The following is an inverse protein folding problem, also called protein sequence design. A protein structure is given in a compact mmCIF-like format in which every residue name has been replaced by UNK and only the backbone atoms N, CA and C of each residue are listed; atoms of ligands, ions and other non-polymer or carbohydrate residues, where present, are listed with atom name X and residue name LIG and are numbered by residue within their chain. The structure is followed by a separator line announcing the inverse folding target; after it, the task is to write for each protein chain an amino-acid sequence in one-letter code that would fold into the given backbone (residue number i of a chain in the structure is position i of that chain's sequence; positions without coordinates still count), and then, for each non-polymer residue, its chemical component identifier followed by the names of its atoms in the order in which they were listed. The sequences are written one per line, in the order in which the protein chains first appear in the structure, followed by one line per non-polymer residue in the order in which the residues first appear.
data_IF_438266735938
#
_entry.id   IF_438266735938
#
_cell.length_a   1.000
_cell.length_b   1.000
_cell.length_c   1.000
_cell.angle_alpha   90.00
_cell.angle_beta   90.00
_cell.angle_gamma   90.00
#
_symmetry.space_group_name_H-M   'P 1'
#
loop_
_entity.id
_entity.type
_entity.pdbx_description
1 polymer ?
#
# COMPACT_ATOMS: atom_id res chain seq x y z
N UNK A 1 21.83 2.16 12.93
CA UNK A 1 20.98 0.56 12.86
C UNK A 1 21.37 0.38 14.39
N UNK A 2 20.09 0.25 14.68
CA UNK A 2 18.60 -0.32 14.44
C UNK A 2 17.39 0.82 15.64
N UNK A 3 16.42 1.46 15.39
CA UNK A 3 15.25 0.63 15.35
C UNK A 3 14.27 1.78 15.85
N UNK A 4 13.40 2.24 14.32
CA UNK A 4 12.85 2.67 14.29
C UNK A 4 11.72 1.83 13.85
N UNK A 5 11.36 1.27 14.27
CA UNK A 5 10.19 -0.24 14.13
C UNK A 5 8.86 0.37 14.28
N UNK A 6 8.05 0.56 13.52
CA UNK A 6 6.50 0.78 13.28
C UNK A 6 6.23 0.25 14.54
N UNK A 7 5.49 0.69 15.53
CA UNK A 7 4.68 0.05 16.48
C UNK A 7 3.88 -1.05 16.28
N UNK A 8 4.39 -2.52 16.84
CA UNK A 8 3.80 -3.82 16.29
C UNK A 8 2.57 -4.19 16.38
N UNK A 9 1.43 -3.43 16.26
CA UNK A 9 0.16 -3.33 16.70
C UNK A 9 0.01 -2.02 15.84
N UNK A 10 0.15 -1.73 14.75
CA UNK A 10 -0.20 0.14 14.34
C UNK A 10 -0.08 -0.58 12.85
N UNK A 11 -1.93 -0.27 12.17
CA UNK A 11 -1.98 -0.12 10.67
C UNK A 11 -1.82 -1.36 9.74
N UNK A 12 -2.62 -2.35 9.95
CA UNK A 12 -2.62 -3.32 8.53
C UNK A 12 -2.97 -2.64 7.35
N UNK A 13 -2.59 -1.96 6.74
CA UNK A 13 -2.82 -1.27 5.41
C UNK A 13 -3.64 -2.94 4.52
N UNK A 14 -4.88 -2.84 4.48
CA UNK A 14 -5.38 -3.46 3.57
C UNK A 14 -6.21 -3.20 2.59
N UNK A 15 -6.22 -3.85 1.08
CA UNK A 15 -6.79 -3.62 0.02
C UNK A 15 -7.40 -4.70 -0.29
N UNK A 16 -9.07 -3.84 -0.80
CA UNK A 16 -10.05 -4.88 -1.11
C UNK A 16 -10.20 -4.59 -2.57
N UNK A 17 -9.35 -5.64 -3.44
CA UNK A 17 -9.27 -5.78 -5.05
C UNK A 17 -10.93 -5.39 -5.67
N UNK A 18 -11.66 -5.87 -4.83
CA UNK A 18 -13.03 -6.58 -5.43
C UNK A 18 -13.64 -5.02 -5.53
N UNK A 19 -13.20 -4.00 -4.33
CA UNK A 19 -13.90 -2.52 -4.22
C UNK A 19 -12.94 -1.76 -5.31
N UNK A 20 -11.81 -2.37 -5.95
CA UNK A 20 -10.43 -1.59 -6.52
C UNK A 20 -11.21 -1.34 -7.73
N UNK A 21 -11.49 -0.05 -8.59
CA UNK A 21 -12.35 0.27 -9.58
C UNK A 21 -10.94 0.95 -10.68
N UNK A 22 -9.93 0.53 -10.14
CA UNK A 22 -8.28 0.83 -10.94
C UNK A 22 -7.81 2.24 -11.28
N UNK A 23 -8.47 3.19 -9.96
CA UNK A 23 -8.40 4.97 -10.75
C UNK A 23 -7.08 5.19 -10.29
N UNK A 24 -6.05 4.70 -10.33
CA UNK A 24 -4.31 4.95 -10.03
C UNK A 24 -4.10 5.50 -8.60
N UNK A 25 -5.56 6.47 -7.92
CA UNK A 25 -5.07 7.56 -7.19
C UNK A 25 -4.19 6.92 -6.01
N UNK A 26 -4.44 5.47 -5.82
CA UNK A 26 -3.46 5.78 -4.65
C UNK A 26 -1.89 5.52 -4.83
N UNK A 27 -1.60 5.29 -6.23
CA UNK A 27 0.03 4.95 -6.34
C UNK A 27 0.43 6.70 -6.21
N UNK A 28 -0.99 7.54 -6.98
CA UNK A 28 -0.11 9.14 -7.10
C UNK A 28 -0.02 9.41 -5.61
N UNK A 29 -0.93 9.84 -4.65
CA UNK A 29 -0.71 10.03 -3.10
C UNK A 29 0.03 9.57 -2.46
N UNK A 30 0.04 7.87 -2.93
CA UNK A 30 0.90 7.25 -1.73
C UNK A 30 2.74 7.76 -1.62
N UNK A 31 2.71 8.67 -0.11
CA UNK A 31 4.17 8.84 -0.19
C UNK A 31 5.80 7.79 -0.13
N UNK A 32 5.06 6.66 0.32
CA UNK A 32 5.75 5.61 0.41
C UNK A 32 5.89 4.57 -0.79
N UNK A 33 5.07 5.27 -1.86
CA UNK A 33 4.79 4.47 -3.24
C UNK A 33 4.71 2.61 -2.91
N UNK A 34 3.63 2.44 -1.95
CA UNK A 34 3.58 0.97 -1.90
C UNK A 34 2.61 0.67 -2.54
N UNK A 35 2.04 1.32 -3.39
CA UNK A 35 1.05 0.98 -4.25
C UNK A 35 1.34 0.70 -5.79
N UNK A 36 0.64 -0.29 -6.59
CA UNK A 36 1.44 -0.51 -8.17
C UNK A 36 -0.10 -0.70 -8.94
N UNK A 37 -0.46 -0.44 -10.06
CA UNK A 37 -1.54 -0.88 -10.52
C UNK A 37 -1.02 -2.30 -11.54
N UNK A 38 -1.47 -3.28 -11.30
CA UNK A 38 -1.69 -4.41 -12.46
C UNK A 38 -2.75 -4.47 -12.93
N UNK A 39 -3.30 -5.09 -14.03
CA UNK A 39 -4.41 -5.78 -14.25
C UNK A 39 -5.68 -4.78 -14.14
N UNK A 40 -5.52 -3.72 -14.80
CA UNK A 40 -6.34 -2.24 -13.88
C UNK A 40 -6.63 -2.11 -12.62
N UNK A 41 -6.13 -3.11 -11.40
CA UNK A 41 -6.81 -2.65 -10.56
C UNK A 41 -4.91 -2.89 -9.21
N UNK A 42 -5.00 -1.85 -8.71
CA UNK A 42 -4.54 -1.96 -7.34
C UNK A 42 -3.85 -3.03 -6.89
N UNK A 43 -2.41 -2.67 -6.85
CA UNK A 43 -1.79 -4.28 -5.85
C UNK A 43 -0.46 -3.29 -4.92
N UNK A 44 -0.62 -4.37 -3.51
CA UNK A 44 0.46 -3.67 -2.25
C UNK A 44 1.39 -4.47 -2.90
N UNK A 45 2.72 -3.48 -3.13
CA UNK A 45 4.15 -4.05 -3.23
C UNK A 45 5.46 -4.08 -2.24
N UNK A 46 5.24 -3.09 -1.08
CA UNK A 46 6.00 -2.99 -0.03
C UNK A 46 4.40 -2.81 1.26
N UNK A 47 4.94 -3.39 2.13
CA UNK A 47 4.17 -3.09 3.39
C UNK A 47 4.98 -2.44 4.69
N UNK A 48 5.86 -2.19 4.31
CA UNK A 48 6.70 -1.81 5.15
C UNK A 48 7.20 -2.74 6.23
N UNK A 49 8.87 -2.78 6.23
CA UNK A 49 9.60 -2.84 6.39
C UNK A 49 10.40 -2.11 7.65
#
# INVERSE_FOLDING_TARGET
MKDFRYIEETIQLQLDENLCIGCGNCVTVCPHRVFTIREHKAKICDRGG
#
